data_IF_861103676676
#
_entry.id   IF_861103676676
#
_cell.length_a   1.000
_cell.length_b   1.000
_cell.length_c   1.000
_cell.angle_alpha   90.00
_cell.angle_beta   90.00
_cell.angle_gamma   90.00
#
_symmetry.space_group_name_H-M   'P 1'
#
loop_
_entity.id
_entity.type
_entity.pdbx_description
1 polymer ?
#
# COMPACT_ATOMS: atom_id res chain seq x y z
N UNK A 1 -28.16 -62.50 -55.82
CA UNK A 1 -27.28 -62.79 -55.21
C UNK A 1 -26.24 -62.17 -54.59
N UNK A 2 -26.08 -61.72 -53.07
CA UNK A 2 -25.45 -61.36 -52.20
C UNK A 2 -25.30 -59.42 -52.35
N UNK A 3 -25.72 -59.09 -51.19
CA UNK A 3 -24.87 -58.96 -50.06
C UNK A 3 -24.07 -57.25 -50.00
N UNK A 4 -24.46 -56.53 -49.40
CA UNK A 4 -23.82 -56.02 -48.08
C UNK A 4 -22.53 -55.28 -48.24
N UNK A 5 -22.19 -53.96 -47.60
CA UNK A 5 -21.10 -52.90 -46.79
C UNK A 5 -20.18 -52.57 -47.46
N UNK A 6 -20.46 -50.81 -47.59
CA UNK A 6 -19.54 -50.14 -46.55
C UNK A 6 -18.34 -49.98 -46.72
N UNK A 7 -17.86 -49.10 -46.63
CA UNK A 7 -16.75 -47.91 -46.18
C UNK A 7 -16.27 -46.95 -46.68
N UNK A 8 -17.08 -45.19 -46.58
CA UNK A 8 -16.38 -44.33 -45.38
C UNK A 8 -14.90 -44.30 -45.76
N UNK A 9 -14.61 -43.11 -45.75
CA UNK A 9 -13.44 -42.48 -45.69
C UNK A 9 -12.51 -41.61 -46.54
N UNK A 10 -12.82 -40.10 -46.93
CA UNK A 10 -12.30 -39.64 -47.88
C UNK A 10 -12.63 -37.98 -47.15
N UNK A 11 -12.94 -38.13 -46.03
CA UNK A 11 -12.90 -36.35 -45.61
C UNK A 11 -12.06 -36.09 -44.38
N UNK A 12 -11.18 -36.60 -44.20
CA UNK A 12 -10.01 -36.81 -42.92
C UNK A 12 -8.75 -35.71 -43.33
N UNK A 13 -8.63 -34.63 -42.67
CA UNK A 13 -7.72 -33.30 -43.20
C UNK A 13 -8.72 -32.01 -43.65
N UNK A 14 -9.04 -31.48 -43.03
CA UNK A 14 -8.68 -30.12 -42.61
C UNK A 14 -9.83 -29.22 -41.67
N UNK A 15 -8.91 -29.68 -40.33
CA UNK A 15 -9.02 -28.60 -39.13
C UNK A 15 -8.16 -27.82 -39.36
N UNK A 16 -8.55 -26.60 -39.48
CA UNK A 16 -8.02 -25.27 -39.69
C UNK A 16 -8.54 -24.13 -37.90
N UNK A 17 -8.04 -24.79 -36.98
CA UNK A 17 -8.04 -24.17 -36.19
C UNK A 17 -7.87 -22.66 -35.80
N UNK A 18 -9.21 -22.28 -35.53
CA UNK A 18 -8.54 -20.47 -35.59
C UNK A 18 -8.19 -20.68 -34.22
N UNK A 19 -7.42 -20.69 -33.64
CA UNK A 19 -6.02 -20.19 -32.39
C UNK A 19 -6.67 -18.81 -32.64
N UNK A 20 -7.57 -18.19 -31.66
CA UNK A 20 -7.71 -17.10 -31.11
C UNK A 20 -6.57 -16.72 -29.90
N UNK A 21 -5.56 -16.34 -30.43
CA UNK A 21 -4.28 -15.77 -29.31
C UNK A 21 -4.80 -14.45 -28.27
N UNK A 22 -5.44 -15.05 -27.17
CA UNK A 22 -6.06 -13.95 -26.58
C UNK A 22 -4.71 -14.09 -25.31
N UNK A 23 -3.78 -12.46 -26.33
CA UNK A 23 -2.71 -12.52 -25.24
C UNK A 23 -3.36 -11.73 -23.95
N UNK A 24 -2.93 -12.50 -22.83
CA UNK A 24 -3.59 -12.15 -21.74
C UNK A 24 -1.79 -10.54 -21.57
N UNK A 25 -2.55 -9.62 -21.80
CA UNK A 25 -1.59 -8.41 -21.11
C UNK A 25 -1.77 -8.60 -19.84
N UNK A 26 -0.90 -9.58 -19.43
CA UNK A 26 -0.45 -9.70 -17.62
C UNK A 26 -0.06 -8.28 -17.78
N UNK A 27 -0.34 -6.92 -17.28
CA UNK A 27 -0.01 -6.06 -16.89
C UNK A 27 0.76 -6.07 -15.24
N UNK A 28 2.07 -6.32 -15.46
CA UNK A 28 2.44 -6.30 -13.96
C UNK A 28 1.93 -5.32 -13.42
N UNK A 29 0.88 -5.44 -12.33
CA UNK A 29 0.58 -4.32 -11.43
C UNK A 29 1.99 -4.45 -10.15
N UNK A 30 2.82 -3.30 -10.82
CA UNK A 30 3.93 -3.27 -9.81
C UNK A 30 3.29 -3.31 -8.05
N UNK A 31 4.07 -3.89 -7.80
CA UNK A 31 3.23 -4.19 -6.38
C UNK A 31 3.85 -2.92 -5.65
N UNK A 32 2.71 -2.19 -5.45
CA UNK A 32 2.91 -0.89 -4.41
C UNK A 32 3.79 -1.07 -3.36
N UNK A 33 4.28 -0.34 -2.44
CA UNK A 33 4.43 -0.09 -0.98
C UNK A 33 2.82 -1.02 -0.43
N UNK A 34 3.41 -1.85 0.66
CA UNK A 34 2.49 -2.64 1.10
C UNK A 34 2.60 -2.50 2.53
N UNK A 35 1.42 -2.59 3.58
CA UNK A 35 1.34 -2.57 4.90
C UNK A 35 2.53 -3.57 5.42
N UNK A 36 3.47 -3.14 6.67
CA UNK A 36 4.65 -4.32 7.11
C UNK A 36 5.96 -4.13 6.14
N UNK A 37 5.83 -3.11 4.86
CA UNK A 37 7.07 -2.98 4.23
C UNK A 37 8.11 -2.76 4.71
N UNK A 38 9.11 -2.95 4.77
CA UNK A 38 10.37 -3.22 5.98
C UNK A 38 11.53 -2.89 5.00
N UNK A 39 12.23 -2.05 5.75
CA UNK A 39 13.60 -1.73 5.02
C UNK A 39 14.96 -2.10 6.60
N UNK A 40 14.81 -3.24 6.55
CA UNK A 40 15.65 -3.33 7.46
C UNK A 40 17.36 -3.91 6.93
N UNK A 41 17.93 -3.46 5.85
CA UNK A 41 19.27 -3.45 5.40
C UNK A 41 20.23 -4.89 5.72
N UNK A 42 19.47 -6.27 5.63
CA UNK A 42 19.97 -7.26 5.86
C UNK A 42 20.56 -8.08 4.57
N UNK A 43 20.24 -7.30 3.19
CA UNK A 43 20.30 -7.78 2.33
C UNK A 43 20.93 -6.48 1.39
N UNK A 44 21.73 -5.86 1.69
CA UNK A 44 22.22 -4.46 0.91
C UNK A 44 21.18 -3.03 1.86
N UNK A 45 21.23 -2.23 0.62
CA UNK A 45 20.86 -1.07 0.62
C UNK A 45 19.03 -1.11 0.49
N UNK A 46 18.15 -2.08 0.29
CA UNK A 46 16.87 -1.95 0.11
C UNK A 46 16.69 -0.97 -0.95
N UNK A 47 17.52 -0.67 -2.08
CA UNK A 47 17.17 0.63 -2.69
C UNK A 47 17.40 1.99 -1.98
N UNK A 48 17.84 2.38 -0.88
CA UNK A 48 17.78 3.22 -0.44
C UNK A 48 19.12 4.47 -1.11
N UNK A 49 19.35 5.46 -1.45
CA UNK A 49 20.63 5.63 -2.51
C UNK A 49 20.95 7.01 -2.63
N UNK A 50 21.82 7.63 -3.20
CA UNK A 50 22.24 9.11 -2.69
C UNK A 50 22.07 9.97 -4.14
N UNK A 51 21.94 9.44 -5.09
CA UNK A 51 22.23 9.39 -6.59
C UNK A 51 23.67 9.49 -7.27
N UNK A 52 24.34 9.23 -6.59
CA UNK A 52 25.92 8.75 -6.79
C UNK A 52 26.44 7.46 -6.62
N UNK A 53 25.58 6.67 -5.82
CA UNK A 53 25.84 5.44 -5.72
C UNK A 53 24.94 5.30 -4.40
N UNK A 54 25.04 4.03 -3.65
CA UNK A 54 24.74 2.87 -2.59
C UNK A 54 25.39 4.03 -1.33
N UNK A 55 24.35 4.48 -0.58
CA UNK A 55 25.04 4.46 1.10
C UNK A 55 25.68 3.39 1.34
N UNK A 56 26.19 3.11 2.22
CA UNK A 56 27.23 1.91 2.99
C UNK A 56 25.84 1.54 3.53
N UNK A 57 26.38 0.02 3.77
CA UNK A 57 25.61 -0.69 4.71
C UNK A 57 26.60 -0.99 5.91
N UNK A 58 26.57 -0.67 7.33
CA UNK A 58 27.19 -1.21 8.35
C UNK A 58 26.89 -2.28 9.09
N UNK A 59 27.40 -3.18 9.80
CA UNK A 59 27.19 -4.04 11.40
C UNK A 59 26.70 -3.08 12.28
N UNK A 60 25.75 -3.29 13.33
CA UNK A 60 26.18 -3.11 14.74
C UNK A 60 24.89 -1.81 14.72
N UNK A 61 23.58 -2.89 14.33
CA UNK A 61 22.30 -1.97 13.90
C UNK A 61 21.44 -1.75 15.13
N UNK A 62 20.46 -1.42 15.08
CA UNK A 62 19.60 -1.77 16.24
C UNK A 62 19.34 -2.18 16.84
N UNK A 63 19.15 -3.92 16.35
CA UNK A 63 18.61 -5.00 16.68
C UNK A 63 20.00 -5.69 17.66
N UNK A 64 21.06 -5.61 17.11
CA UNK A 64 22.70 -5.77 17.67
C UNK A 64 23.81 -5.82 17.08
N UNK A 65 25.08 -6.56 17.18
CA UNK A 65 25.98 -6.30 16.86
C UNK A 65 26.34 -6.88 14.94
N UNK A 66 25.00 -7.92 15.09
CA UNK A 66 25.45 -8.29 13.63
C UNK A 66 24.37 -8.11 12.38
N UNK A 67 23.54 -7.14 13.14
CA UNK A 67 22.56 -6.25 12.57
C UNK A 67 23.14 -5.39 11.34
N UNK A 68 22.39 -5.17 10.48
CA UNK A 68 22.93 -4.18 8.91
C UNK A 68 22.51 -3.12 9.26
N UNK A 69 22.85 -1.78 9.13
CA UNK A 69 22.13 -0.40 8.75
C UNK A 69 22.74 0.42 7.85
N UNK A 70 21.74 1.31 7.22
CA UNK A 70 21.96 2.46 6.14
C UNK A 70 22.68 3.50 6.73
N UNK A 71 24.04 3.72 6.45
CA UNK A 71 25.09 5.21 6.55
C UNK A 71 25.01 6.23 5.84
N UNK A 72 24.72 6.91 6.63
CA UNK A 72 24.74 8.03 5.51
C UNK A 72 25.59 9.61 6.39
N UNK A 73 26.57 10.13 5.27
CA UNK A 73 27.28 10.92 5.71
C UNK A 73 26.95 12.03 4.83
N UNK A 74 26.96 13.10 5.95
CA UNK A 74 26.94 14.68 5.25
C UNK A 74 28.21 15.51 5.72
N UNK A 75 28.59 15.81 4.69
CA UNK A 75 30.07 17.01 5.14
C UNK A 75 29.67 18.67 5.32
N UNK A 76 28.48 18.79 5.28
CA UNK A 76 27.85 19.97 5.51
C UNK A 76 27.75 21.36 4.23
N UNK A 77 28.62 21.17 3.28
CA UNK A 77 28.73 21.20 2.32
C UNK A 77 27.19 21.89 1.62
N UNK A 78 27.34 22.85 0.50
CA UNK A 78 26.66 23.31 -0.25
C UNK A 78 25.95 21.77 -1.25
N UNK A 79 26.84 21.26 -2.12
CA UNK A 79 26.48 20.08 -2.48
C UNK A 79 26.05 18.75 -2.32
N UNK A 80 25.55 17.81 -3.03
CA UNK A 80 24.57 16.72 -3.25
C UNK A 80 25.57 16.44 -1.31
N UNK A 81 26.47 15.85 -1.35
CA UNK A 81 27.27 14.91 -0.04
C UNK A 81 27.38 16.06 1.00
N UNK A 82 26.65 17.18 0.80
CA UNK A 82 26.97 18.11 2.39
C UNK A 82 25.51 18.06 3.09
N UNK A 83 24.84 17.22 2.48
CA UNK A 83 23.34 16.94 2.88
C UNK A 83 23.09 15.87 3.36
N UNK A 84 22.59 15.24 4.63
CA UNK A 84 21.89 14.40 4.95
C UNK A 84 20.49 13.62 4.14
N UNK A 85 20.58 12.83 2.73
CA UNK A 85 19.54 12.78 2.22
C UNK A 85 19.64 11.00 1.54
N UNK A 86 18.55 10.21 1.80
CA UNK A 86 18.50 9.09 0.88
C UNK A 86 17.61 8.74 0.27
N UNK A 87 17.31 8.77 -0.96
CA UNK A 87 15.83 8.53 -1.67
C UNK A 87 15.65 6.92 -2.41
N UNK A 88 14.46 6.86 -2.73
CA UNK A 88 13.93 5.54 -3.14
C UNK A 88 13.31 5.50 -4.41
N UNK A 89 13.32 4.57 -5.33
CA UNK A 89 12.64 4.56 -6.84
C UNK A 89 12.09 2.96 -6.74
N UNK A 90 12.86 2.15 -6.07
CA UNK A 90 12.13 1.01 -6.05
C UNK A 90 10.58 0.66 -6.06
N UNK A 91 10.08 -0.13 -6.81
CA UNK A 91 8.63 -0.90 -6.75
C UNK A 91 8.65 -0.82 -5.77
N UNK A 92 9.28 -1.53 -4.61
CA UNK A 92 8.64 -1.48 -2.58
C UNK A 92 8.49 -0.72 -2.41
N UNK A 93 8.85 1.01 -2.68
CA UNK A 93 8.75 2.01 -2.04
C UNK A 93 8.17 3.01 -3.01
N UNK A 94 7.23 2.45 -4.06
CA UNK A 94 7.02 3.46 -4.90
C UNK A 94 5.82 2.73 -5.37
N UNK A 95 4.10 3.76 -5.92
CA UNK A 95 3.06 3.10 -5.88
C UNK A 95 1.91 3.66 -5.19
N UNK A 96 0.83 3.21 -5.06
CA UNK A 96 -0.66 3.67 -4.72
C UNK A 96 -0.55 4.01 -3.06
N UNK A 97 0.14 4.88 -2.03
CA UNK A 97 -0.02 4.81 -1.06
C UNK A 97 -1.24 4.45 0.22
N UNK A 98 -2.05 5.52 -0.91
CA UNK A 98 -3.62 5.52 -0.14
C UNK A 98 -4.31 4.03 -0.81
N UNK A 99 -4.05 3.54 -1.99
CA UNK A 99 -4.46 2.08 -1.77
C UNK A 99 -4.43 0.56 -1.14
N UNK A 100 -2.59 1.27 -0.74
CA UNK A 100 -2.20 0.19 -0.01
C UNK A 100 -2.30 0.43 1.57
N UNK A 101 -2.93 1.43 2.26
CA UNK A 101 -4.05 2.10 3.60
C UNK A 101 -2.66 2.15 4.16
N UNK A 102 -1.21 2.61 3.59
CA UNK A 102 -0.20 3.70 4.55
C UNK A 102 -0.49 4.75 4.99
N UNK A 103 -0.51 4.94 6.28
CA UNK A 103 -0.83 6.00 6.41
C UNK A 103 0.65 6.76 7.82
N UNK A 104 1.55 6.07 7.76
CA UNK A 104 2.58 6.21 8.54
C UNK A 104 3.91 5.51 8.24
N UNK A 105 4.84 6.44 8.23
CA UNK A 105 6.43 5.36 8.44
C UNK A 105 6.95 5.58 9.88
N UNK A 106 7.74 4.18 10.32
CA UNK A 106 8.56 4.89 11.38
C UNK A 106 10.20 4.08 10.76
N UNK A 107 10.40 4.49 11.67
CA UNK A 107 12.39 4.22 11.43
C UNK A 107 13.07 4.20 12.62
N UNK A 108 13.98 3.40 12.73
CA UNK A 108 15.29 3.75 14.24
C UNK A 108 16.58 4.63 13.39
N UNK A 109 17.19 5.37 14.29
CA UNK A 109 17.78 6.11 13.98
C UNK A 109 19.31 6.32 15.08
N UNK A 110 20.14 6.03 14.73
CA UNK A 110 21.48 6.40 15.62
C UNK A 110 22.26 7.69 14.68
N UNK A 111 22.19 8.69 15.89
CA UNK A 111 22.43 10.07 15.15
C UNK A 111 23.55 10.46 16.46
N UNK A 112 24.80 10.27 16.17
CA UNK A 112 25.83 10.02 17.00
C UNK A 112 26.90 11.66 16.37
N UNK A 113 26.59 12.58 15.52
CA UNK A 113 26.69 13.70 15.07
C UNK A 113 27.17 15.09 15.77
N UNK A 114 26.77 15.06 16.75
CA UNK A 114 26.53 16.11 18.14
C UNK A 114 25.50 17.71 17.29
N UNK A 115 24.74 17.49 15.82
CA UNK A 115 24.06 18.12 16.02
C UNK A 115 22.81 17.29 15.73
N UNK A 116 21.76 18.79 16.39
CA UNK A 116 20.37 18.04 15.92
C UNK A 116 19.94 17.72 14.80
N UNK A 117 18.92 16.55 14.32
CA UNK A 117 18.50 16.40 13.31
C UNK A 117 16.77 16.13 13.24
N UNK A 118 16.40 17.02 12.40
CA UNK A 118 14.85 17.42 11.82
C UNK A 118 14.91 16.43 10.70
N UNK A 119 14.38 14.96 10.49
CA UNK A 119 14.21 14.17 9.83
C UNK A 119 12.18 14.19 9.12
N UNK A 120 12.79 14.12 7.89
CA UNK A 120 11.67 14.07 6.89
C UNK A 120 11.48 13.18 5.91
N UNK A 121 10.13 13.16 5.44
CA UNK A 121 10.01 12.33 3.90
C UNK A 121 9.59 13.30 3.06
N UNK A 122 10.12 12.66 2.12
CA UNK A 122 9.75 14.05 1.03
C UNK A 122 9.17 13.24 -0.43
N UNK A 123 8.38 12.77 -1.15
CA UNK A 123 7.88 12.51 -2.14
C UNK A 123 7.38 12.92 -3.50
N UNK A 124 7.62 12.38 -4.75
CA UNK A 124 7.55 12.93 -5.82
C UNK A 124 5.94 11.69 -6.48
N UNK A 125 5.08 12.80 -7.05
CA UNK A 125 4.47 11.78 -8.28
C UNK A 125 3.26 12.46 -8.83
N UNK A 126 2.66 11.81 -9.40
CA UNK A 126 1.64 12.45 -10.68
C UNK A 126 1.37 14.38 -9.91
N UNK A 127 0.74 14.03 -8.65
CA UNK A 127 0.34 15.43 -8.12
C UNK A 127 1.33 16.79 -7.98
N UNK A 128 2.75 16.34 -7.97
CA UNK A 128 3.98 16.71 -7.66
C UNK A 128 5.11 16.71 -6.47
N UNK A 129 5.59 17.52 -6.09
CA UNK A 129 6.78 17.33 -5.19
C UNK A 129 5.72 18.04 -3.57
N UNK A 130 5.56 16.58 -2.42
CA UNK A 130 5.92 17.05 -1.15
C UNK A 130 6.36 16.78 -0.02
N UNK A 131 6.51 17.64 0.91
CA UNK A 131 7.27 16.93 2.39
C UNK A 131 6.66 17.04 3.65
N UNK A 132 7.12 16.18 4.41
CA UNK A 132 6.22 16.14 5.38
C UNK A 132 5.92 17.20 6.31
N UNK A 133 5.06 17.68 6.73
CA UNK A 133 4.83 19.45 7.88
C UNK A 133 5.76 19.08 8.83
N UNK A 134 5.15 18.15 9.68
CA UNK A 134 6.09 17.42 10.72
C UNK A 134 7.28 16.69 10.30
N UNK A 135 8.58 16.94 11.48
CA UNK A 135 9.32 16.40 11.49
C UNK A 135 9.74 15.52 12.91
N UNK A 136 10.73 14.42 12.45
CA UNK A 136 10.82 13.88 13.96
C UNK A 136 12.35 14.56 14.06
N UNK A 137 12.18 15.36 15.42
CA UNK A 137 13.23 15.68 15.80
C UNK A 137 14.57 14.86 16.43
N UNK A 138 15.45 14.69 15.93
CA UNK A 138 16.66 13.37 16.83
C UNK A 138 17.58 14.22 17.48
N UNK A 139 17.69 14.27 18.75
CA UNK A 139 18.79 15.05 18.91
C UNK A 139 19.96 13.99 18.69
N UNK A 140 21.44 14.77 19.58
CA UNK A 140 22.59 13.62 19.22
C UNK A 140 22.46 12.83 20.26
N UNK A 141 22.63 11.68 19.93
CA UNK A 141 23.45 10.23 21.07
C UNK A 141 23.81 9.26 20.60
N UNK A 142 24.57 8.71 21.65
CA UNK A 142 25.07 7.29 21.28
C UNK A 142 24.41 6.14 21.37
N UNK A 143 23.30 6.35 21.47
CA UNK A 143 21.83 5.21 21.52
C UNK A 143 21.60 5.51 20.40
N UNK A 144 20.77 4.32 19.79
CA UNK A 144 19.41 4.36 18.46
C UNK A 144 18.30 5.05 19.40
N UNK A 145 17.43 6.06 18.25
CA UNK A 145 16.16 6.30 18.91
C UNK A 145 15.04 6.13 17.97
N UNK A 146 14.07 5.59 17.72
CA UNK A 146 12.91 5.81 16.89
C UNK A 146 12.36 7.07 16.51
N UNK A 147 12.22 7.22 15.18
CA UNK A 147 11.54 7.96 14.74
C UNK A 147 9.87 7.48 14.22
N UNK A 148 9.03 8.71 14.00
CA UNK A 148 7.56 8.38 13.60
C UNK A 148 6.96 9.49 12.62
N UNK A 149 6.91 9.29 11.76
CA UNK A 149 5.69 10.43 10.94
C UNK A 149 4.51 9.58 10.02
N UNK A 150 3.84 10.29 10.08
CA UNK A 150 2.02 10.18 9.43
C UNK A 150 2.48 11.00 8.06
N UNK A 151 1.50 9.93 7.17
CA UNK A 151 1.44 9.97 5.76
C UNK A 151 0.31 10.37 5.41
N UNK A 152 -0.48 10.95 6.40
CA UNK A 152 -1.85 11.18 6.04
C UNK A 152 -1.58 12.46 5.08
N UNK A 153 -2.53 12.73 4.28
CA UNK A 153 -2.34 14.23 3.10
C UNK A 153 -2.21 15.52 3.88
N UNK A 154 -3.16 15.53 4.95
CA UNK A 154 -2.81 16.58 5.82
C UNK A 154 -1.35 16.70 6.11
N UNK A 155 -0.40 15.76 6.35
CA UNK A 155 0.37 15.85 7.09
C UNK A 155 1.59 16.45 5.87
N UNK A 156 1.29 16.99 4.53
CA UNK A 156 2.08 17.46 3.49
C UNK A 156 2.03 18.69 3.34
N UNK A 157 2.99 19.47 3.20
CA UNK A 157 2.95 20.70 2.45
C UNK A 157 3.99 20.50 1.08
N UNK A 158 3.24 21.41 0.09
CA UNK A 158 3.82 21.13 -1.52
C UNK A 158 5.44 21.88 -0.96
N UNK A 159 6.04 21.65 -1.87
CA UNK A 159 7.26 22.28 -1.90
C UNK A 159 7.89 22.51 -3.60
N UNK A 160 9.30 22.83 -3.56
CA UNK A 160 9.65 23.08 -4.98
C UNK A 160 10.90 22.22 -5.31
N UNK A 161 11.07 21.53 -6.72
CA UNK A 161 12.58 20.96 -6.49
C UNK A 161 13.26 22.46 -7.24
N UNK A 162 14.98 21.78 -7.76
CA UNK A 162 15.75 22.91 -7.91
C UNK A 162 15.24 22.92 -9.83
N UNK A 163 14.66 22.06 -10.18
CA UNK A 163 14.31 22.26 -11.50
C UNK A 163 12.49 23.25 -11.89
N UNK A 164 11.94 23.61 -11.00
CA UNK A 164 10.81 24.67 -10.67
C UNK A 164 9.74 23.30 -10.96
N UNK A 165 9.76 22.73 -10.58
CA UNK A 165 8.58 21.54 -10.33
C UNK A 165 8.11 21.65 -9.14
N UNK A 166 7.01 21.91 -8.84
CA UNK A 166 6.05 22.02 -7.03
C UNK A 166 5.20 20.46 -7.17
N UNK A 167 4.80 20.58 -5.91
CA UNK A 167 3.85 20.10 -5.36
C UNK A 167 2.21 21.18 -5.79
N UNK A 168 1.74 20.19 -6.32
CA UNK A 168 -0.11 20.74 -6.93
C UNK A 168 -1.09 20.23 -6.44
N UNK A 169 -1.19 18.66 -6.02
CA UNK A 169 -2.05 18.14 -5.65
C UNK A 169 -1.52 16.72 -4.76
N UNK A 170 -1.79 16.83 -3.36
CA UNK A 170 -1.20 15.76 -2.09
C UNK A 170 -2.05 14.09 -2.67
N UNK A 171 -3.15 14.36 -2.94
CA UNK A 171 -3.83 12.95 -3.44
C UNK A 171 -3.65 12.53 -4.66
N UNK A 172 -3.29 13.33 -5.56
CA UNK A 172 -2.98 12.33 -6.93
C UNK A 172 -1.47 12.04 -7.09
N UNK A 173 -0.34 12.99 -5.78
CA UNK A 173 0.57 12.40 -5.25
C UNK A 173 0.60 10.86 -4.67
N UNK A 174 0.15 10.95 -3.41
CA UNK A 174 -0.29 9.72 -2.67
C UNK A 174 -0.82 8.18 -3.25
N UNK A 175 -1.60 8.92 -4.23
CA UNK A 175 -2.21 7.96 -5.29
C UNK A 175 -1.37 7.13 -6.17
N UNK A 176 0.00 7.63 -6.40
CA UNK A 176 1.34 7.23 -7.46
C UNK A 176 2.38 7.88 -6.84
N UNK A 177 3.27 7.46 -5.53
CA UNK A 177 4.36 7.75 -5.29
C UNK A 177 5.49 6.92 -6.25
N UNK A 178 6.39 7.90 -7.14
CA UNK A 178 7.64 7.93 -7.66
C UNK A 178 8.61 7.74 -7.30
N UNK A 179 8.82 8.55 -6.38
CA UNK A 179 10.09 8.60 -5.60
C UNK A 179 9.63 9.30 -3.97
N UNK A 180 10.46 8.33 -3.09
CA UNK A 180 10.36 8.90 -1.81
C UNK A 180 11.89 9.37 -1.29
N UNK A 181 12.00 10.43 -0.46
CA UNK A 181 13.24 10.61 0.16
C UNK A 181 12.99 10.56 1.50
N UNK A 182 14.09 10.81 2.50
CA UNK A 182 14.11 10.16 3.81
C UNK A 182 15.78 11.37 3.80
N UNK A 183 15.73 12.51 4.68
CA UNK A 183 16.24 14.05 4.49
C UNK A 183 15.69 14.65 5.99
N UNK A 184 17.51 14.75 6.21
CA UNK A 184 17.48 16.28 7.32
C UNK A 184 16.72 17.82 6.75
N UNK A 185 15.60 18.33 7.47
CA UNK A 185 15.83 19.80 7.42
C UNK A 185 14.64 20.37 8.03
N UNK A 186 14.94 21.35 8.79
CA UNK A 186 14.36 21.60 10.22
C UNK A 186 12.67 22.27 9.15
N UNK A 187 12.73 22.87 7.80
CA UNK A 187 11.30 22.89 6.90
C UNK A 187 11.42 21.90 6.16
N UNK A 188 10.16 21.80 5.71
CA UNK A 188 9.76 20.87 4.69
C UNK A 188 10.10 21.88 3.63
N UNK A 189 10.74 20.62 2.53
CA UNK A 189 11.85 20.60 1.54
C UNK A 189 11.98 19.41 0.95
N UNK A 190 12.17 19.73 -0.42
CA UNK A 190 12.51 18.86 -1.40
C UNK A 190 14.09 18.15 -1.65
N UNK A 191 15.12 19.06 -1.05
CA UNK A 191 16.70 19.02 -0.93
C UNK A 191 16.40 19.60 0.32
N UNK A 192 17.59 18.47 1.09
CA UNK A 192 17.88 18.76 2.52
C UNK A 192 18.37 19.59 2.83
N UNK A 193 18.89 20.33 4.33
CA UNK A 193 19.52 21.35 4.69
C UNK A 193 21.33 20.77 4.89
N UNK A 194 22.18 21.75 4.40
CA UNK A 194 23.41 21.39 4.69
C UNK A 194 23.72 20.72 6.02
N UNK A 195 24.37 19.93 6.73
CA UNK A 195 24.78 19.80 7.76
C UNK A 195 25.88 18.64 7.63
N UNK A 196 26.80 18.59 8.72
CA UNK A 196 27.68 18.12 9.22
C UNK A 196 26.85 16.76 10.19
N UNK A 197 27.32 15.89 9.76
CA UNK A 197 26.32 14.37 10.53
C UNK A 197 26.76 13.40 9.53
N UNK A 198 26.88 12.49 10.39
CA UNK A 198 26.60 11.00 9.88
C UNK A 198 25.71 10.32 10.88
N UNK A 199 24.47 9.71 10.26
CA UNK A 199 23.73 8.81 11.18
C UNK A 199 23.66 7.45 10.22
N UNK A 200 23.12 6.66 11.43
CA UNK A 200 22.56 5.60 10.82
C UNK A 200 21.05 5.19 11.22
N UNK A 201 20.54 4.62 9.74
CA UNK A 201 18.99 4.50 9.63
C UNK A 201 18.75 2.87 9.56
N UNK A 202 17.90 2.82 9.88
CA UNK A 202 17.04 0.92 10.58
C UNK A 202 16.05 1.47 10.28
N UNK A 203 15.42 -0.49 9.88
CA UNK A 203 14.29 -0.76 10.22
C UNK A 203 13.30 0.53 9.77
N UNK A 204 13.14 0.74 8.52
CA UNK A 204 12.21 1.63 7.94
C UNK A 204 10.76 0.63 7.66
N UNK A 205 10.29 1.23 8.05
CA UNK A 205 8.96 0.37 8.25
C UNK A 205 7.21 1.58 8.32
N UNK A 206 6.48 0.60 6.96
CA UNK A 206 5.67 0.88 6.93
C UNK A 206 4.34 0.45 7.14
N UNK A 207 3.37 1.23 7.71
CA UNK A 207 2.33 0.88 8.54
C UNK A 207 1.18 1.52 7.70
N UNK A 208 -0.29 0.77 8.15
CA UNK A 208 -1.17 0.92 8.06
C UNK A 208 -1.99 0.91 9.15
N UNK A 209 -1.55 2.00 10.06
CA UNK A 209 -2.27 2.03 11.27
C UNK A 209 -3.11 3.11 10.96
N UNK A 210 -4.65 2.30 10.38
CA UNK A 210 -5.54 3.57 10.42
C UNK A 210 -6.32 3.73 11.95
N UNK A 211 -6.10 5.21 11.22
CA UNK A 211 -6.85 6.31 12.33
C UNK A 211 -7.90 5.32 12.94
N UNK A 212 -7.59 5.25 14.03
CA UNK A 212 -8.75 4.13 14.27
C UNK A 212 -10.16 5.04 14.48
N UNK A 213 -10.95 4.62 13.34
CA UNK A 213 -12.32 5.11 13.17
C UNK A 213 -12.90 5.14 14.89
N UNK A 214 -12.90 5.89 15.18
CA UNK A 214 -13.89 6.38 16.65
C UNK A 214 -15.48 5.04 16.14
N UNK A 215 -15.78 4.96 15.34
CA UNK A 215 -16.69 4.23 15.27
C UNK A 215 -16.84 2.62 14.97
N UNK A 216 -15.29 2.52 14.77
CA UNK A 216 -14.75 1.11 14.17
C UNK A 216 -14.61 0.63 15.97
N UNK A 217 -15.48 -0.41 16.47
CA UNK A 217 -16.08 -0.93 17.90
C UNK A 217 -15.27 -2.01 18.20
N UNK A 218 -15.62 -2.63 16.95
CA UNK A 218 -14.84 -4.42 16.96
C UNK A 218 -13.58 -4.24 16.56
N UNK A 219 -12.31 -3.08 16.23
CA UNK A 219 -11.15 -3.03 15.68
C UNK A 219 -10.43 -4.03 14.80
N UNK A 220 -11.93 -4.18 13.71
CA UNK A 220 -11.19 -4.81 12.39
C UNK A 220 -11.27 -3.80 11.35
N UNK A 221 -11.25 -2.52 11.76
CA UNK A 221 -10.14 -1.92 10.47
C UNK A 221 -11.80 -1.26 9.47
N UNK A 222 -12.39 -1.78 10.02
CA UNK A 222 -13.88 -1.82 8.95
C UNK A 222 -15.18 -0.59 9.84
N UNK A 223 -15.74 0.37 9.77
CA UNK A 223 -16.89 0.64 10.30
C UNK A 223 -18.26 -0.07 9.46
N UNK A 224 -18.78 -0.93 9.69
CA UNK A 224 -19.81 -1.90 9.28
C UNK A 224 -20.78 -1.96 10.29
N UNK A 225 -21.55 -3.34 9.49
CA UNK A 225 -22.69 -3.82 10.90
C UNK A 225 -22.23 -4.54 11.54
N UNK A 226 -20.62 -5.04 12.06
CA UNK A 226 -20.23 -5.71 13.17
C UNK A 226 -20.26 -4.48 14.25
N UNK A 227 -19.84 -3.58 13.61
CA UNK A 227 -19.74 -2.38 14.94
C UNK A 227 -20.76 -2.10 15.91
N UNK A 228 -21.59 -2.29 14.82
CA UNK A 228 -23.10 -1.85 15.10
C UNK A 228 -23.83 -3.11 16.59
N UNK A 229 -22.87 -3.95 15.83
CA UNK A 229 -23.38 -5.45 17.13
C UNK A 229 -22.53 -4.59 18.53
N UNK A 230 -21.47 -4.54 18.90
CA UNK A 230 -20.70 -3.91 19.65
C UNK A 230 -21.38 -2.39 20.63
N UNK A 231 -21.62 -2.03 19.40
CA UNK A 231 -22.14 -0.36 19.99
C UNK A 231 -23.69 -0.98 20.95
N UNK A 232 -24.39 -2.06 20.41
CA UNK A 232 -25.66 -2.45 20.51
C UNK A 232 -25.34 -2.75 22.30
N UNK A 233 -24.54 -3.72 22.79
CA UNK A 233 -24.03 -4.31 23.31
C UNK A 233 -23.62 -3.20 24.75
N UNK A 234 -22.42 -2.44 24.27
CA UNK A 234 -22.23 -1.66 25.07
C UNK A 234 -22.94 -0.05 25.57
N UNK A 235 -24.35 0.01 24.19
CA UNK A 235 -25.45 1.25 24.97
C UNK A 235 -26.04 1.52 26.51
N UNK A 236 -25.69 2.18 27.21
CA UNK A 236 -26.06 2.43 28.37
C UNK A 236 -25.22 1.58 29.38
N UNK A 237 -24.05 0.70 29.35
CA UNK A 237 -23.63 0.02 29.93
C UNK A 237 -21.88 0.19 30.21
N UNK A 238 -21.57 1.02 29.60
CA UNK A 238 -20.08 1.36 29.47
C UNK A 238 -19.58 1.96 28.54
N UNK A 239 -18.03 1.87 28.31
CA UNK A 239 -17.52 3.09 27.13
C UNK A 239 -16.76 2.01 26.30
N UNK A 240 -16.87 0.82 26.24
CA UNK A 240 -16.24 -0.24 24.55
C UNK A 240 -16.95 0.55 23.15
N UNK A 241 -18.03 1.45 23.01
CA UNK A 241 -18.57 2.23 22.07
C UNK A 241 -18.52 3.38 22.31
N UNK A 242 -17.55 3.79 22.77
CA UNK A 242 -17.63 5.30 23.16
C UNK A 242 -16.99 6.32 21.58
N UNK A 243 -17.05 6.56 20.57
CA UNK A 243 -17.09 7.25 19.42
C UNK A 243 -16.44 8.86 19.41
N UNK A 244 -16.83 9.34 20.71
CA UNK A 244 -16.61 11.08 21.31
C UNK A 244 -16.01 10.97 22.00
N UNK A 245 -15.47 10.05 22.93
CA UNK A 245 -14.40 9.91 23.86
C UNK A 245 -15.20 10.98 25.34
N UNK A 246 -16.81 10.74 25.88
CA UNK A 246 -17.15 11.42 26.51
C UNK A 246 -17.11 10.47 27.20
N UNK A 247 -16.68 9.06 27.70
CA UNK A 247 -16.90 8.14 28.81
C UNK A 247 -18.26 7.29 28.84
N UNK A 248 -19.27 7.32 27.92
CA UNK A 248 -20.19 6.72 27.71
C UNK A 248 -21.08 6.43 26.22
N UNK A 249 -21.29 4.55 26.04
CA UNK A 249 -21.55 4.38 24.73
C UNK A 249 -23.18 4.80 24.71
N UNK A 250 -23.42 5.81 23.64
CA UNK A 250 -25.07 6.23 23.32
C UNK A 250 -25.05 7.08 22.18
N UNK A 251 -26.55 7.97 22.31
CA UNK A 251 -26.65 8.00 21.04
C UNK A 251 -25.80 9.16 19.93
N UNK A 252 -24.70 9.87 20.59
CA UNK A 252 -23.90 10.72 20.18
C UNK A 252 -22.95 9.70 19.29
N UNK A 253 -22.35 8.48 19.34
CA UNK A 253 -21.44 7.73 19.26
C UNK A 253 -21.93 6.96 17.92
N UNK A 254 -23.66 6.13 18.62
CA UNK A 254 -23.88 6.19 17.07
C UNK A 254 -24.25 6.76 16.08
N UNK A 255 -24.41 8.10 16.38
CA UNK A 255 -23.90 9.07 14.64
C UNK A 255 -22.92 9.11 14.42
N UNK A 256 -21.91 8.95 15.07
CA UNK A 256 -20.47 9.23 14.89
C UNK A 256 -20.68 8.03 14.02
N UNK A 257 -20.78 6.65 14.42
CA UNK A 257 -21.15 5.59 13.39
C UNK A 257 -21.80 5.36 12.27
N UNK A 258 -23.09 6.13 12.36
CA UNK A 258 -23.82 6.58 11.40
C UNK A 258 -23.43 7.57 10.01
N UNK A 259 -22.42 8.33 10.87
CA UNK A 259 -21.61 9.18 9.62
C UNK A 259 -20.33 8.56 8.91
N UNK A 260 -19.41 7.51 9.61
CA UNK A 260 -18.56 6.86 8.74
C UNK A 260 -18.95 5.29 8.46
N UNK A 261 -19.95 4.83 8.19
CA UNK A 261 -20.45 3.59 8.23
C UNK A 261 -19.86 3.32 6.38
N UNK A 262 -19.30 2.41 6.09
CA UNK A 262 -18.77 2.51 5.20
C UNK A 262 -19.48 0.66 4.69
N UNK A 263 -19.81 -0.04 4.25
CA UNK A 263 -20.72 -1.21 4.18
C UNK A 263 -19.28 -1.95 2.90
N UNK A 264 -18.70 -3.03 3.84
CA UNK A 264 -17.35 -3.33 2.69
C UNK A 264 -18.29 -4.07 1.40
N UNK A 265 -18.30 -3.77 0.08
CA UNK A 265 -18.39 -3.64 -0.96
C UNK A 265 -17.47 -5.57 -1.52
N UNK A 266 -18.05 -6.00 -0.63
CA UNK A 266 -17.00 -7.84 -1.51
C UNK A 266 -18.21 -7.82 -2.39
N UNK A 267 -17.15 -7.23 -3.44
CA UNK A 267 -17.41 -7.43 -5.02
C UNK A 267 -17.84 -9.18 -5.05
N UNK A 268 -19.28 -9.20 -5.88
CA UNK A 268 -20.18 -9.80 -5.74
C UNK A 268 -19.66 -11.32 -6.85
N UNK A 269 -19.54 -12.64 -6.06
CA UNK A 269 -19.19 -13.26 -6.69
C UNK A 269 -20.13 -14.04 -7.46
N UNK A 270 -19.87 -14.14 -8.62
CA UNK A 270 -20.39 -14.46 -9.49
C UNK A 270 -21.48 -15.94 -9.37
N UNK A 271 -23.06 -16.03 -9.02
CA UNK A 271 -23.68 -17.19 -8.34
C UNK A 271 -24.01 -17.69 -9.65
N UNK A 272 -23.13 -19.12 -9.62
CA UNK A 272 -23.58 -19.85 -10.20
C UNK A 272 -25.09 -20.35 -10.81
N UNK A 273 -25.08 -19.51 -11.98
CA UNK A 273 -26.42 -20.26 -12.51
C UNK A 273 -26.74 -21.15 -12.56
N UNK A 274 -28.25 -21.44 -10.99
CA UNK A 274 -28.90 -22.62 -11.12
C UNK A 274 -29.06 -23.36 -12.52
N UNK A 275 -28.77 -24.44 -11.78
CA UNK A 275 -28.72 -25.83 -13.63
C UNK A 275 -30.43 -25.56 -14.41
N UNK A 276 -30.82 -24.39 -14.17
CA UNK A 276 -32.08 -24.61 -14.87
C UNK A 276 -31.80 -24.58 -16.52
N UNK A 277 -30.61 -24.26 -17.26
CA UNK A 277 -29.96 -24.20 -18.48
C UNK A 277 -30.28 -25.71 -18.73
N UNK A 278 -29.52 -26.35 -18.15
CA UNK A 278 -29.41 -27.91 -17.95
C UNK A 278 -30.75 -28.96 -17.79
N UNK A 279 -31.64 -28.09 -17.14
CA UNK A 279 -32.80 -29.00 -17.32
C UNK A 279 -33.90 -28.21 -18.31
N UNK A 280 -33.69 -26.96 -18.67
CA UNK A 280 -34.19 -26.99 -19.91
C UNK A 280 -33.68 -27.65 -21.08
N UNK A 281 -32.59 -27.89 -21.35
CA UNK A 281 -31.94 -28.71 -22.40
C UNK A 281 -32.37 -30.32 -22.11
N UNK A 282 -32.64 -30.97 -20.47
CA UNK A 282 -32.62 -31.99 -21.00
C UNK A 282 -34.53 -32.42 -21.04
N UNK A 283 -35.35 -30.75 -20.55
CA UNK A 283 -36.69 -31.46 -21.22
C UNK A 283 -37.02 -31.23 -22.87
N UNK A 284 -35.92 -30.45 -23.58
CA UNK A 284 -36.11 -30.42 -24.99
C UNK A 284 -36.05 -31.84 -25.60
N UNK A 285 -34.64 -32.88 -24.91
CA UNK A 285 -34.68 -33.80 -25.56
C UNK A 285 -35.33 -35.01 -25.22
N UNK A 286 -36.43 -34.61 -24.47
CA UNK A 286 -37.43 -36.19 -24.07
C UNK A 286 -38.72 -35.85 -24.70
N UNK A 287 -39.07 -34.43 -25.16
CA UNK A 287 -40.34 -34.15 -26.10
C UNK A 287 -39.88 -34.47 -27.31
N UNK A 288 -38.51 -34.67 -27.98
CA UNK A 288 -38.36 -34.87 -29.46
C UNK A 288 -38.50 -36.52 -29.98
N UNK A 289 -38.53 -37.33 -28.80
CA UNK A 289 -38.59 -39.44 -29.58
C UNK A 289 -40.18 -39.33 -29.08
N UNK A 290 -40.84 -38.87 -28.77
CA UNK A 290 -42.48 -39.13 -28.59
C UNK A 290 -43.55 -38.95 -29.51
N UNK A 291 -42.76 -38.53 -30.76
CA UNK A 291 -43.64 -38.35 -32.15
C UNK A 291 -43.21 -39.30 -33.47
N UNK A 292 -43.53 -40.57 -33.20
CA UNK A 292 -43.70 -41.35 -34.36
C UNK A 292 -44.36 -42.37 -33.78
N UNK A 293 -45.68 -41.63 -34.46
CA UNK A 293 -46.66 -42.63 -34.44
C UNK A 293 -47.56 -43.47 -36.00
N UNK A 294 -47.59 -44.11 -35.60
CA UNK A 294 -47.34 -45.45 -36.74
C UNK A 294 -49.27 -44.84 -37.43
N UNK A 295 -49.05 -44.73 -38.85
CA UNK A 295 -50.49 -44.62 -39.33
C UNK A 295 -49.96 -45.60 -41.06
N UNK A 296 -51.04 -46.69 -40.99
CA UNK A 296 -50.99 -47.88 -42.41
C UNK A 296 -50.43 -47.97 -42.87
#
# INVERSE_FOLDING_TARGET
MNFRRYRYDYVQHLAAIALACIFAVVTSTAHAIAVGQLADFESGDDGWRNGLGPWPVLSGGQDGPTDDFLSIQAGGGGGSLGRLVAFNTSSEWTGDYTAAGITQLEFDILNNSGATLDIRFAINGPGGLFSTTSSATIASSSQWQSGSLSFDSSNFTPVSGNSGSMGMDITATLAGVSEIRLLHNPNPAWVGQPVSATAGFDNILALGITAFDPADFNEDTFVDGADLGVWQTAYGMNDDADANDDTESNGADYLIWQQNFAPLIIGAQAVPEPASAVLLSLAGFAAGFGRSRKEN
#
